data_IF_210856268642
#
_entry.id   IF_210856268642
#
_cell.length_a   1.000
_cell.length_b   1.000
_cell.length_c   1.000
_cell.angle_alpha   90.00
_cell.angle_beta   90.00
_cell.angle_gamma   90.00
#
_symmetry.space_group_name_H-M   'P 1'
#
loop_
_entity.id
_entity.type
_entity.pdbx_description
1 polymer ?
#
# COMPACT_ATOMS: atom_id res chain seq x y z
N UNK A 1 -8.86 -21.10 -13.61
CA UNK A 1 -7.57 -21.34 -13.70
C UNK A 1 -7.41 -20.46 -12.14
N UNK A 2 -5.88 -21.26 -11.76
CA UNK A 2 -5.68 -20.26 -10.59
C UNK A 2 -5.04 -18.71 -10.96
N UNK A 3 -5.92 -18.05 -10.64
CA UNK A 3 -5.27 -16.21 -10.70
C UNK A 3 -3.97 -16.20 -9.78
N UNK A 4 -3.50 -15.43 -10.58
CA UNK A 4 -2.10 -14.89 -10.35
C UNK A 4 -2.32 -13.75 -8.84
N UNK A 5 -2.06 -13.95 -7.44
CA UNK A 5 -1.97 -13.72 -6.33
C UNK A 5 -1.22 -12.07 -6.03
N UNK A 6 -1.78 -10.93 -5.88
CA UNK A 6 -0.73 -10.07 -5.58
C UNK A 6 -1.00 -10.40 -4.01
N UNK A 7 0.06 -9.86 -3.22
CA UNK A 7 0.20 -9.63 -1.85
C UNK A 7 0.20 -8.36 -1.72
N UNK A 8 -1.10 -7.87 -0.43
CA UNK A 8 -1.01 -6.69 0.18
C UNK A 8 -0.50 -6.87 1.15
N UNK A 9 0.07 -5.27 1.21
CA UNK A 9 0.76 -4.91 2.25
C UNK A 9 0.54 -3.69 2.89
N UNK A 10 0.05 -3.85 4.19
CA UNK A 10 -0.50 -2.38 4.63
C UNK A 10 1.00 -1.86 5.29
N UNK A 11 0.64 -0.74 5.56
CA UNK A 11 1.63 0.02 5.92
C UNK A 11 1.12 1.18 6.36
N UNK A 12 -0.58 0.96 6.70
CA UNK A 12 -1.59 2.40 7.71
C UNK A 12 -0.77 2.37 8.76
N UNK A 13 -0.24 1.12 9.96
CA UNK A 13 0.32 1.61 11.04
C UNK A 13 2.09 1.98 11.15
N UNK A 14 2.31 2.15 9.91
CA UNK A 14 3.88 2.96 10.13
C UNK A 14 3.36 4.08 9.09
N UNK A 15 3.31 3.97 7.58
CA UNK A 15 3.59 5.41 6.51
C UNK A 15 1.74 6.13 7.46
N UNK A 16 1.07 5.30 7.23
CA UNK A 16 -0.19 6.29 7.49
C UNK A 16 -0.28 6.76 9.07
N UNK A 17 0.56 6.83 9.71
CA UNK A 17 0.65 6.94 11.13
C UNK A 17 1.69 8.09 11.01
N UNK A 18 2.71 8.16 10.32
CA UNK A 18 3.41 8.98 9.90
C UNK A 18 2.85 10.63 9.14
N UNK A 19 1.53 10.53 9.02
CA UNK A 19 0.69 11.45 8.41
C UNK A 19 0.65 12.68 9.20
N UNK A 20 0.91 13.85 9.15
CA UNK A 20 0.52 14.65 10.39
C UNK A 20 -0.92 14.73 11.09
N UNK A 21 -1.09 14.34 12.25
CA UNK A 21 -2.00 14.43 13.11
C UNK A 21 -2.89 12.86 12.97
N UNK A 22 -2.18 11.59 12.79
CA UNK A 22 -3.16 10.61 12.77
C UNK A 22 -2.27 9.57 13.59
N UNK A 23 -1.58 9.92 14.50
CA UNK A 23 -0.84 9.57 15.79
C UNK A 23 -1.69 8.72 16.40
N UNK A 24 -1.33 7.23 16.31
CA UNK A 24 -2.17 5.86 17.20
C UNK A 24 -1.29 5.58 18.52
N UNK A 25 -2.11 5.42 19.58
CA UNK A 25 -1.84 4.88 20.88
C UNK A 25 -1.59 3.05 20.46
N UNK A 26 -1.18 2.91 21.43
CA UNK A 26 -0.77 1.51 21.20
C UNK A 26 -2.30 0.34 20.94
N UNK A 27 -3.51 0.62 22.16
CA UNK A 27 -4.24 0.44 22.00
C UNK A 27 -5.09 0.42 20.69
N UNK A 28 -4.96 1.75 20.06
CA UNK A 28 -5.70 2.16 18.97
C UNK A 28 -5.14 1.04 17.71
N UNK A 29 -3.48 1.10 17.66
CA UNK A 29 -3.03 0.30 16.91
C UNK A 29 -3.20 -1.30 16.74
N UNK A 30 -3.48 -1.90 17.42
CA UNK A 30 -4.08 -3.29 18.38
C UNK A 30 -5.11 -3.42 17.50
N UNK A 31 -6.52 -2.08 17.98
CA UNK A 31 -7.73 -2.37 16.83
C UNK A 31 -7.61 -2.23 15.52
N UNK A 32 -6.75 -1.45 15.05
CA UNK A 32 -6.68 -1.34 13.50
C UNK A 32 -5.72 -2.55 13.39
N UNK A 33 -4.99 -3.13 13.69
CA UNK A 33 -4.27 -4.53 13.30
C UNK A 33 -5.32 -5.92 12.81
N UNK A 34 -6.38 -5.61 14.36
CA UNK A 34 -6.99 -6.99 14.17
C UNK A 34 -8.13 -6.45 13.03
N UNK A 35 -8.85 -5.72 13.15
CA UNK A 35 -9.33 -5.12 11.83
C UNK A 35 -8.71 -5.51 10.41
N UNK A 36 -7.76 -5.26 10.23
CA UNK A 36 -6.55 -5.48 8.97
C UNK A 36 -6.58 -7.02 9.16
N UNK A 37 -6.12 -7.66 9.86
CA UNK A 37 -5.82 -9.17 9.90
C UNK A 37 -7.23 -9.58 9.39
N UNK A 38 -9.10 -9.06 9.96
CA UNK A 38 -10.11 -9.86 9.41
C UNK A 38 -10.52 -9.08 8.21
N UNK A 39 -9.43 -7.94 7.64
CA UNK A 39 -9.53 -7.66 5.81
C UNK A 39 -8.98 -8.29 5.29
N UNK A 40 -7.89 -9.43 6.24
CA UNK A 40 -7.35 -10.59 5.18
C UNK A 40 -6.01 -9.50 4.26
N UNK A 41 -5.50 -8.33 4.92
CA UNK A 41 -3.98 -8.16 4.49
C UNK A 41 -3.08 -9.13 4.69
N UNK A 42 -1.81 -9.12 3.44
CA UNK A 42 -1.08 -10.73 3.60
C UNK A 42 0.47 -10.05 4.65
N UNK A 43 0.33 -8.48 5.12
CA UNK A 43 1.65 -8.31 5.44
C UNK A 43 1.19 -7.06 6.22
N UNK A 44 1.57 -6.92 7.32
CA UNK A 44 1.15 -5.41 7.95
C UNK A 44 2.15 -4.77 8.69
N UNK A 45 2.84 -3.89 7.86
CA UNK A 45 3.87 -3.08 8.18
C UNK A 45 3.48 -2.03 9.86
N UNK A 46 3.63 -2.95 11.00
CA UNK A 46 3.74 -1.88 12.02
C UNK A 46 3.81 -1.18 13.03
N UNK A 47 5.60 -1.03 12.39
CA UNK A 47 5.62 0.36 12.87
C UNK A 47 7.09 0.77 12.19
N UNK A 48 7.76 1.54 13.26
CA UNK A 48 9.16 1.46 13.42
C UNK A 48 10.28 1.15 14.43
N UNK A 49 10.64 0.61 14.96
CA UNK A 49 10.66 0.08 16.31
C UNK A 49 11.90 0.53 16.85
N UNK A 50 12.46 1.61 15.91
CA UNK A 50 13.93 2.40 16.71
C UNK A 50 13.37 3.83 16.75
N UNK A 51 12.51 4.17 16.31
CA UNK A 51 12.06 5.76 16.56
C UNK A 51 11.81 5.62 18.16
N UNK A 52 11.17 4.80 18.71
CA UNK A 52 10.76 5.14 20.17
C UNK A 52 10.84 3.87 20.78
N UNK A 53 10.41 3.94 22.70
CA UNK A 53 10.20 2.40 22.92
C UNK A 53 8.98 1.92 22.97
N UNK A 54 7.95 3.85 22.44
CA UNK A 54 6.74 3.27 22.83
C UNK A 54 6.66 2.57 21.31
N UNK A 55 6.99 2.67 20.77
CA UNK A 55 6.69 2.14 18.84
C UNK A 55 7.57 0.86 18.81
N UNK A 56 8.46 0.61 19.21
CA UNK A 56 9.35 -0.80 19.71
C UNK A 56 7.83 -1.97 20.77
N UNK A 57 7.49 -1.23 21.45
CA UNK A 57 6.26 -2.19 22.20
C UNK A 57 4.97 -2.70 21.39
N UNK A 58 4.78 -1.19 20.68
CA UNK A 58 3.12 -1.74 19.75
C UNK A 58 3.36 -2.57 18.88
N UNK A 59 4.92 -2.48 18.15
CA UNK A 59 5.32 -3.47 16.91
C UNK A 59 5.48 -4.97 17.58
N UNK A 60 6.21 -5.04 18.83
CA UNK A 60 6.22 -6.31 19.78
C UNK A 60 4.46 -7.31 20.18
N UNK A 61 3.69 -5.68 20.77
CA UNK A 61 2.69 -6.43 20.71
C UNK A 61 1.60 -6.96 19.97
N UNK A 62 2.02 -6.20 18.83
CA UNK A 62 1.19 -6.76 17.08
C UNK A 62 1.37 -7.89 16.67
N UNK A 63 3.11 -8.17 17.16
CA UNK A 63 3.92 -9.14 16.58
C UNK A 63 3.08 -10.52 17.38
N UNK A 64 3.22 -10.37 18.81
CA UNK A 64 2.42 -11.48 19.50
C UNK A 64 1.19 -11.85 19.31
N UNK A 65 0.05 -10.86 19.21
CA UNK A 65 -1.42 -10.89 18.78
C UNK A 65 -2.11 -11.23 17.64
N UNK A 66 -1.28 -11.23 16.65
CA UNK A 66 -1.19 -11.01 14.97
C UNK A 66 -0.21 -12.37 14.35
N UNK A 67 0.85 -11.99 14.94
CA UNK A 67 1.70 -12.87 13.84
C UNK A 67 1.54 -14.54 13.43
N UNK A 68 0.47 -15.03 14.05
CA UNK A 68 0.23 -16.53 13.37
C UNK A 68 -1.07 -15.54 11.81
N UNK A 69 -1.16 -15.03 11.78
CA UNK A 69 -2.57 -15.12 11.11
C UNK A 69 -2.35 -14.07 9.88
N UNK A 70 -1.06 -13.27 10.21
CA UNK A 70 -0.85 -12.06 9.33
C UNK A 70 0.99 -12.25 9.29
N UNK A 71 1.71 -11.66 8.24
CA UNK A 71 3.00 -11.58 8.25
C UNK A 71 3.34 -10.26 8.76
N UNK A 72 3.78 -10.60 10.32
CA UNK A 72 4.08 -8.73 10.71
C UNK A 72 5.42 -8.17 10.63
N UNK A 73 5.80 -6.98 9.72
CA UNK A 73 6.83 -6.23 9.72
C UNK A 73 7.34 -5.23 10.31
N UNK A 74 8.01 -4.89 10.31
CA UNK A 74 8.93 -3.74 10.91
C UNK A 74 10.17 -3.27 10.07
N UNK A 75 10.11 -1.99 10.00
CA UNK A 75 10.65 -0.96 9.32
C UNK A 75 12.37 -0.51 9.67
N UNK A 76 13.03 -0.75 9.13
CA UNK A 76 14.16 -0.86 9.76
C UNK A 76 15.49 0.24 8.54
N UNK A 77 16.49 1.23 9.05
CA UNK A 77 17.33 1.94 8.29
C UNK A 77 18.28 1.18 7.97
N UNK A 78 19.17 0.91 6.59
CA UNK A 78 20.25 0.27 7.00
C UNK A 78 21.86 0.36 7.92
N UNK A 79 21.34 0.43 9.31
CA UNK A 79 22.00 0.34 10.13
C UNK A 79 22.18 -0.73 10.86
N UNK A 80 22.86 -1.18 11.44
CA UNK A 80 23.23 -2.18 12.50
C UNK A 80 22.14 -1.83 13.33
N UNK A 81 22.22 -0.99 14.54
CA UNK A 81 21.34 -0.90 15.65
C UNK A 81 19.63 -1.04 15.25
N UNK A 82 19.48 -0.47 13.87
CA UNK A 82 17.96 -0.33 13.15
C UNK A 82 17.49 -1.66 13.15
N UNK A 83 18.33 -2.54 12.71
CA UNK A 83 18.21 -3.86 12.35
C UNK A 83 17.65 -4.63 13.38
N UNK A 84 18.90 -4.80 14.37
CA UNK A 84 18.56 -5.61 15.53
C UNK A 84 17.72 -4.99 16.44
N UNK A 85 17.06 -4.01 16.53
CA UNK A 85 15.79 -3.42 16.73
C UNK A 85 14.67 -4.30 16.72
N UNK A 86 14.60 -3.49 15.54
CA UNK A 86 12.84 -4.11 14.55
C UNK A 86 13.49 -5.75 14.52
N UNK A 87 13.96 -6.89 14.70
CA UNK A 87 14.27 -8.02 14.86
C UNK A 87 13.67 -8.31 16.43
N UNK A 88 13.80 -7.61 17.62
CA UNK A 88 14.16 -7.60 19.03
C UNK A 88 12.21 -7.10 18.70
N UNK A 89 11.78 -6.81 18.16
CA UNK A 89 10.22 -6.74 18.20
C UNK A 89 9.49 -7.34 17.57
N UNK A 90 10.13 -8.35 16.33
CA UNK A 90 9.66 -9.08 15.60
C UNK A 90 9.52 -10.23 16.29
N UNK A 91 10.73 -10.60 17.07
CA UNK A 91 11.16 -12.46 17.08
C UNK A 91 9.67 -13.34 17.57
N UNK A 92 8.48 -12.51 18.32
CA UNK A 92 7.50 -13.06 18.90
C UNK A 92 6.67 -13.39 18.24
N UNK A 93 7.08 -13.27 16.57
CA UNK A 93 5.48 -13.19 15.22
C UNK A 93 6.19 -14.74 14.87
N UNK A 94 5.11 -15.25 14.39
CA UNK A 94 5.03 -16.93 13.51
C UNK A 94 5.92 -16.61 12.15
N UNK A 95 4.67 -15.37 11.86
CA UNK A 95 5.45 -14.86 10.24
C UNK A 95 5.48 -13.75 10.45
N UNK A 96 6.88 -13.16 10.12
CA UNK A 96 7.66 -11.71 10.36
C UNK A 96 8.62 -11.42 8.91
N UNK A 97 8.59 -10.56 8.91
CA UNK A 97 9.57 -9.39 7.67
C UNK A 97 10.33 -8.61 8.52
N UNK A 98 11.48 -8.43 7.91
CA UNK A 98 12.03 -7.55 8.10
C UNK A 98 12.32 -6.46 6.56
N UNK A 99 11.78 -5.05 6.76
CA UNK A 99 11.91 -4.34 5.90
C UNK A 99 12.80 -3.47 5.91
N UNK A 100 14.34 -3.45 5.25
CA UNK A 100 15.17 -2.36 5.33
C UNK A 100 15.31 -1.44 3.92
N UNK A 101 15.82 -0.17 4.22
CA UNK A 101 15.44 0.76 3.46
C UNK A 101 16.96 1.57 3.49
N UNK A 102 17.53 2.06 2.27
CA UNK A 102 18.32 3.05 2.08
C UNK A 102 18.40 3.64 0.63
N UNK A 103 18.30 5.32 0.65
CA UNK A 103 18.34 5.97 -0.56
C UNK A 103 19.26 5.61 -1.92
N UNK A 104 18.90 5.68 -2.46
CA UNK A 104 19.56 5.23 -4.18
C UNK A 104 19.72 6.27 -4.58
N UNK A 105 18.72 7.77 -4.75
CA UNK A 105 18.87 8.56 -5.70
C UNK A 105 20.22 9.58 -5.79
N UNK A 106 20.55 10.34 -6.64
CA UNK A 106 21.49 11.08 -6.55
C UNK A 106 21.41 12.53 -6.06
N UNK A 107 20.01 13.07 -6.07
CA UNK A 107 20.01 13.93 -4.80
C UNK A 107 19.95 13.62 -3.66
N UNK A 108 19.63 12.14 -2.84
CA UNK A 108 19.76 11.95 -1.52
C UNK A 108 21.20 11.21 -0.96
N UNK A 109 22.16 10.75 -1.89
CA UNK A 109 23.01 10.63 -2.15
C UNK A 109 24.47 11.34 -1.68
N UNK A 110 24.01 12.48 -2.22
CA UNK A 110 24.89 13.83 -2.04
C UNK A 110 24.47 14.70 -1.12
N UNK A 111 23.23 14.80 -0.94
CA UNK A 111 23.03 15.76 0.42
C UNK A 111 22.34 14.95 1.64
N UNK A 112 21.75 13.71 1.42
CA UNK A 112 21.15 13.26 2.74
C UNK A 112 22.28 12.54 3.38
N UNK A 113 22.69 11.52 2.36
CA UNK A 113 23.30 10.14 3.04
C UNK A 113 24.87 10.76 2.95
N UNK A 114 25.53 11.41 1.85
CA UNK A 114 26.80 11.98 1.82
C UNK A 114 27.61 10.39 1.38
N UNK A 115 27.09 9.70 0.58
CA UNK A 115 28.16 8.67 0.29
C UNK A 115 27.96 8.55 -1.44
N UNK A 116 29.10 8.15 -2.21
CA UNK A 116 28.82 7.16 -3.27
C UNK A 116 27.90 6.20 -3.41
N UNK A 117 27.74 5.74 -4.88
CA UNK A 117 27.66 4.56 -4.94
C UNK A 117 27.93 3.08 -4.37
N UNK A 118 29.42 3.17 -4.49
CA UNK A 118 29.89 1.81 -3.80
C UNK A 118 29.82 1.70 -2.83
N UNK A 119 29.44 2.78 -1.75
CA UNK A 119 29.33 2.63 -0.08
C UNK A 119 27.70 2.78 0.04
N UNK A 120 26.88 2.78 -0.91
CA UNK A 120 25.56 2.61 -1.35
C UNK A 120 24.97 1.25 -1.19
N UNK A 121 26.18 0.64 -2.46
CA UNK A 121 26.13 -0.84 -2.13
C UNK A 121 26.28 -1.46 -1.40
N UNK A 122 27.74 -1.14 -1.01
CA UNK A 122 28.14 -1.67 0.36
C UNK A 122 27.34 -1.94 1.56
N UNK A 123 26.92 -1.13 1.86
CA UNK A 123 25.60 -0.45 2.91
C UNK A 123 24.37 -1.63 2.64
N UNK A 124 23.88 -1.64 1.58
CA UNK A 124 22.79 -2.49 1.27
C UNK A 124 23.26 -3.85 1.82
N UNK A 125 24.13 -4.39 0.72
CA UNK A 125 24.43 -5.95 1.17
C UNK A 125 25.17 -6.24 2.24
N UNK A 126 25.32 -5.33 3.35
CA UNK A 126 25.78 -5.79 4.94
C UNK A 126 24.80 -5.15 5.35
N UNK A 127 23.62 -4.84 5.13
CA UNK A 127 22.37 -4.73 6.10
C UNK A 127 21.36 -5.81 5.78
N UNK A 128 21.15 -6.05 4.38
CA UNK A 128 20.13 -7.14 4.16
C UNK A 128 20.85 -8.69 4.42
N UNK A 129 22.18 -8.68 4.23
CA UNK A 129 22.76 -9.91 4.66
C UNK A 129 22.48 -9.81 6.17
N UNK A 130 22.51 -8.87 6.87
CA UNK A 130 22.34 -9.05 8.38
C UNK A 130 20.90 -9.74 9.00
N UNK A 131 19.78 -8.72 8.53
CA UNK A 131 18.52 -9.00 8.07
C UNK A 131 18.34 -10.59 7.53
N UNK A 132 18.92 -10.73 7.14
CA UNK A 132 18.71 -12.66 6.39
C UNK A 132 19.37 -13.64 7.55
N UNK A 133 19.89 -13.17 8.17
CA UNK A 133 20.75 -13.78 8.96
C UNK A 133 19.90 -13.86 10.12
N UNK A 134 18.84 -13.33 11.05
CA UNK A 134 17.75 -13.18 11.34
C UNK A 134 16.26 -13.79 11.30
N UNK A 135 16.08 -13.65 10.19
CA UNK A 135 14.95 -13.75 9.46
C UNK A 135 14.73 -14.40 7.73
N UNK A 136 14.08 -15.24 7.56
CA UNK A 136 13.66 -15.75 5.71
C UNK A 136 13.41 -14.83 5.12
N UNK A 137 12.54 -14.12 5.93
CA UNK A 137 11.24 -12.83 4.97
C UNK A 137 12.39 -11.46 5.01
N UNK A 138 13.15 -11.54 4.03
CA UNK A 138 13.44 -9.67 3.97
C UNK A 138 13.48 -9.11 3.08
N UNK A 139 12.67 -7.71 3.08
CA UNK A 139 12.14 -6.74 1.89
C UNK A 139 12.99 -5.92 2.11
N UNK A 140 13.82 -5.51 0.52
CA UNK A 140 14.32 -4.43 0.51
C UNK A 140 13.97 -2.89 -0.14
N UNK A 141 14.11 -1.81 0.27
CA UNK A 141 13.61 -0.91 -0.62
C UNK A 141 14.96 0.14 -0.85
N UNK A 142 14.87 0.36 -1.87
CA UNK A 142 16.08 1.76 -2.55
C UNK A 142 15.27 2.36 -2.72
N UNK A 143 15.05 3.35 -1.21
CA UNK A 143 14.80 4.63 -1.33
C UNK A 143 14.60 5.57 -2.08
N UNK A 144 13.45 6.19 -3.17
CA UNK A 144 13.51 7.05 -3.86
C UNK A 144 14.05 6.55 -5.47
N UNK A 145 13.70 4.92 -5.38
CA UNK A 145 14.23 4.53 -6.85
C UNK A 145 13.39 5.20 -8.32
N UNK A 146 12.09 5.44 -8.44
CA UNK A 146 11.60 6.65 -9.14
C UNK A 146 11.89 7.67 -9.70
N UNK A 147 13.02 8.20 -9.43
CA UNK A 147 14.82 9.56 -9.46
C UNK A 147 15.87 8.63 -9.44
N UNK A 148 15.67 7.24 -9.45
CA UNK A 148 17.13 7.11 -9.58
C UNK A 148 17.74 6.35 -10.70
N UNK A 149 19.01 6.50 -11.43
CA UNK A 149 19.97 6.01 -12.02
C UNK A 149 19.50 4.41 -12.47
N UNK A 150 18.67 4.03 -14.09
CA UNK A 150 18.20 2.68 -13.82
C UNK A 150 19.09 1.51 -13.82
N UNK A 151 20.52 1.82 -14.05
CA UNK A 151 21.80 0.96 -14.17
C UNK A 151 22.23 1.08 -12.77
N UNK A 152 22.34 1.76 -12.21
CA UNK A 152 22.60 1.55 -10.66
C UNK A 152 21.50 0.88 -9.85
N UNK A 153 20.38 1.35 -10.16
CA UNK A 153 19.23 0.66 -9.57
C UNK A 153 19.57 -0.81 -9.96
N UNK A 154 19.78 -1.17 -10.98
CA UNK A 154 19.81 -2.64 -11.56
C UNK A 154 20.75 -3.09 -10.64
N UNK A 155 22.10 -2.28 -10.33
CA UNK A 155 23.24 -3.16 -9.72
C UNK A 155 22.70 -3.24 -8.11
N UNK A 156 21.73 -2.25 -7.80
CA UNK A 156 21.63 -2.11 -5.92
C UNK A 156 20.85 -3.55 -5.97
N UNK A 157 20.03 -3.59 -7.11
CA UNK A 157 18.60 -4.53 -6.59
C UNK A 157 19.34 -6.06 -6.69
N UNK A 158 20.18 -6.40 -7.82
CA UNK A 158 20.81 -7.39 -7.85
C UNK A 158 21.68 -7.57 -6.96
N UNK A 159 22.84 -7.04 -6.19
CA UNK A 159 22.95 -6.96 -5.12
C UNK A 159 22.49 -7.21 -3.41
N UNK A 160 21.20 -6.64 -3.57
CA UNK A 160 20.56 -6.80 -2.52
C UNK A 160 19.74 -8.06 -2.71
N UNK A 161 19.32 -8.85 -3.54
CA UNK A 161 18.64 -10.13 -3.58
C UNK A 161 19.87 -11.55 -3.57
N UNK A 162 21.21 -10.93 -3.95
CA UNK A 162 22.41 -11.58 -3.78
C UNK A 162 22.54 -11.94 -2.24
N UNK A 163 22.49 -11.05 -1.58
CA UNK A 163 22.44 -10.78 -0.01
C UNK A 163 21.38 -11.34 0.76
N UNK A 164 20.14 -11.68 -0.01
CA UNK A 164 19.07 -12.22 1.01
C UNK A 164 17.61 -11.73 1.31
N UNK A 165 18.11 -10.82 0.05
CA UNK A 165 16.59 -9.89 0.10
C UNK A 165 15.76 -10.87 -0.88
N UNK A 166 13.94 -11.04 -0.25
CA UNK A 166 13.42 -11.63 -1.16
C UNK A 166 11.85 -11.13 -1.75
N UNK A 167 12.22 -9.91 -1.30
CA UNK A 167 11.31 -9.01 -1.36
C UNK A 167 11.99 -7.97 -2.17
N UNK A 168 11.73 -7.40 -3.40
CA UNK A 168 12.14 -5.52 -3.66
C UNK A 168 11.44 -4.96 -3.71
N UNK A 169 11.20 -3.76 -3.16
CA UNK A 169 10.06 -2.76 -3.34
C UNK A 169 10.64 -1.31 -3.53
N UNK A 170 10.20 -1.05 -5.02
CA UNK A 170 10.40 0.26 -5.95
C UNK A 170 9.81 1.00 -5.33
N UNK A 171 10.15 2.00 -4.57
CA UNK A 171 9.08 3.47 -3.80
C UNK A 171 9.61 4.25 -4.84
N UNK A 172 8.08 5.36 -5.47
CA UNK A 172 8.45 6.50 -5.95
C UNK A 172 7.57 7.55 -4.64
N UNK A 173 8.79 7.61 -3.80
CA UNK A 173 9.17 8.42 -2.77
C UNK A 173 8.23 9.57 -2.49
N UNK A 174 8.33 10.34 -3.32
CA UNK A 174 7.69 11.74 -3.63
C UNK A 174 6.48 11.66 -4.70
N UNK A 175 6.09 10.57 -4.88
CA UNK A 175 4.90 10.91 -5.79
C UNK A 175 5.03 11.63 -7.07
N UNK A 176 6.40 11.64 -7.98
CA UNK A 176 6.61 12.44 -8.99
C UNK A 176 6.31 11.72 -10.91
N UNK A 177 6.74 10.10 -10.58
CA UNK A 177 6.19 9.40 -11.62
C UNK A 177 5.20 9.60 -12.04
N UNK A 178 5.00 9.02 -13.32
CA UNK A 178 3.76 8.55 -14.44
C UNK A 178 3.69 7.37 -14.10
N UNK A 179 2.34 6.53 -14.71
CA UNK A 179 1.85 5.49 -14.65
C UNK A 179 2.52 4.68 -15.70
N UNK A 180 2.66 5.37 -17.05
CA UNK A 180 3.84 4.85 -18.26
C UNK A 180 5.27 4.27 -17.38
N UNK A 181 5.64 5.92 -16.63
CA UNK A 181 6.86 6.20 -16.51
C UNK A 181 7.83 5.14 -15.54
N UNK A 182 6.54 4.66 -14.31
CA UNK A 182 6.96 3.70 -13.31
C UNK A 182 6.20 2.38 -13.85
N UNK A 183 5.57 1.99 -14.45
CA UNK A 183 5.63 0.66 -14.98
C UNK A 183 7.19 0.35 -15.70
N UNK A 184 7.47 1.62 -16.50
CA UNK A 184 8.75 0.87 -17.49
C UNK A 184 9.69 0.67 -16.67
N UNK A 185 10.26 1.05 -15.15
CA UNK A 185 11.37 0.79 -13.79
C UNK A 185 11.21 -0.52 -13.93
N UNK A 186 9.61 -0.95 -13.68
CA UNK A 186 9.96 -2.49 -12.89
C UNK A 186 10.07 -3.20 -14.44
N UNK A 187 9.80 -3.10 -15.84
CA UNK A 187 9.73 -3.73 -16.82
C UNK A 187 11.74 -3.98 -17.49
N UNK A 188 12.14 -2.62 -17.03
CA UNK A 188 13.86 -2.43 -17.19
C UNK A 188 14.25 -3.48 -16.35
N UNK A 189 13.97 -3.38 -14.85
CA UNK A 189 14.71 -4.54 -13.76
C UNK A 189 14.12 -5.94 -14.01
N UNK A 190 13.02 -6.22 -14.76
CA UNK A 190 12.82 -7.41 -15.35
C UNK A 190 14.00 -7.58 -16.57
N UNK A 191 14.38 -7.15 -17.16
CA UNK A 191 15.31 -6.95 -18.53
C UNK A 191 16.80 -6.99 -18.15
N UNK A 192 16.76 -6.57 -17.17
CA UNK A 192 18.30 -6.30 -16.93
C UNK A 192 19.41 -6.86 -15.74
N UNK A 193 18.35 -7.17 -14.33
CA UNK A 193 18.57 -7.87 -13.36
C UNK A 193 18.93 -9.68 -13.33
N UNK A 194 19.80 -9.98 -13.30
CA UNK A 194 19.49 -11.33 -13.97
C UNK A 194 19.16 -12.91 -12.67
N UNK A 195 19.20 -12.42 -11.61
CA UNK A 195 18.35 -12.68 -10.21
C UNK A 195 17.07 -12.07 -9.98
N UNK A 196 16.36 -11.30 -10.81
CA UNK A 196 15.34 -10.67 -10.69
C UNK A 196 13.88 -11.84 -10.18
N UNK A 197 13.92 -13.25 -10.67
CA UNK A 197 13.14 -14.09 -10.23
C UNK A 197 13.49 -14.82 -9.54
N UNK A 198 14.43 -14.25 -8.25
CA UNK A 198 14.73 -15.02 -6.99
C UNK A 198 13.92 -14.28 -5.92
N UNK A 199 13.40 -12.76 -6.25
CA UNK A 199 12.88 -11.99 -5.37
C UNK A 199 10.70 -11.58 -5.84
N UNK A 200 10.27 -11.06 -5.08
CA UNK A 200 9.21 -10.43 -5.53
C UNK A 200 9.27 -9.29 -5.43
N UNK A 201 9.16 -8.76 -6.39
CA UNK A 201 8.80 -7.36 -6.51
C UNK A 201 7.30 -6.50 -6.31
N UNK A 202 7.81 -5.56 -5.42
CA UNK A 202 6.67 -4.62 -4.52
C UNK A 202 6.58 -3.34 -5.52
N UNK A 203 5.37 -2.52 -5.44
CA UNK A 203 5.29 -1.31 -5.94
C UNK A 203 4.95 -0.46 -4.55
N UNK A 204 5.47 0.53 -4.15
CA UNK A 204 5.12 1.68 -3.13
C UNK A 204 4.87 3.23 -4.03
N UNK A 205 3.88 3.78 -3.75
CA UNK A 205 3.42 5.24 -4.45
C UNK A 205 2.89 6.06 -3.75
N UNK A 206 3.64 7.37 -3.40
CA UNK A 206 3.11 8.72 -2.73
C UNK A 206 2.05 8.98 -3.85
N UNK A 207 0.92 9.87 -3.27
CA UNK A 207 0.11 10.18 -4.22
C UNK A 207 0.21 12.16 -4.57
N UNK A 208 1.19 12.72 -4.69
CA UNK A 208 1.60 14.05 -4.66
C UNK A 208 0.90 14.35 -6.26
N UNK A 209 1.28 13.95 -6.74
CA UNK A 209 0.16 14.09 -8.08
C UNK A 209 -1.09 13.68 -8.20
N UNK A 210 -1.37 12.56 -7.17
CA UNK A 210 -2.72 12.41 -7.31
C UNK A 210 -2.66 10.73 -8.48
N UNK A 211 -1.67 10.01 -8.37
CA UNK A 211 -1.24 9.10 -8.98
C UNK A 211 -0.81 7.54 -8.76
N UNK A 212 -0.64 7.50 -7.09
CA UNK A 212 -0.17 6.52 -6.73
C UNK A 212 -0.89 5.13 -6.90
N UNK A 213 -2.62 5.47 -7.24
CA UNK A 213 -3.09 4.08 -7.38
C UNK A 213 -2.90 3.45 -8.84
N UNK A 214 -2.57 4.28 -9.84
CA UNK A 214 -2.59 4.25 -10.93
C UNK A 214 -1.05 3.32 -11.21
N UNK A 215 -0.04 4.68 -10.68
CA UNK A 215 1.17 3.97 -10.98
C UNK A 215 1.27 2.25 -9.77
N UNK A 216 0.87 2.17 -9.23
CA UNK A 216 0.90 1.02 -8.41
C UNK A 216 0.41 -0.33 -9.40
N UNK A 217 -1.15 0.21 -9.93
CA UNK A 217 -1.47 -0.81 -10.98
C UNK A 217 -0.75 -0.97 -12.15
N UNK A 218 0.01 0.04 -12.68
CA UNK A 218 1.00 -0.07 -13.96
C UNK A 218 2.62 -1.04 -13.47
N UNK A 219 2.51 -1.02 -12.49
CA UNK A 219 3.58 -2.27 -11.80
C UNK A 219 3.20 -3.49 -11.70
N UNK A 220 1.84 -3.53 -11.60
CA UNK A 220 1.13 -4.76 -11.37
C UNK A 220 1.10 -5.17 -12.57
N UNK A 221 1.01 -4.55 -13.91
CA UNK A 221 0.73 -4.96 -15.58
C UNK A 221 2.20 -4.96 -15.92
N UNK A 222 3.14 -4.46 -15.30
CA UNK A 222 5.17 -4.98 -15.65
C UNK A 222 5.36 -6.50 -14.64
N UNK A 223 4.81 -7.00 -13.74
CA UNK A 223 4.84 -7.88 -12.87
C UNK A 223 5.35 -7.64 -11.69
N UNK A 224 4.88 -6.63 -11.05
CA UNK A 224 4.84 -6.87 -9.77
C UNK A 224 3.81 -7.64 -9.09
N UNK A 225 4.55 -8.49 -7.52
CA UNK A 225 3.36 -8.89 -7.21
C UNK A 225 3.11 -8.77 -5.74
N UNK A 226 3.41 -7.44 -5.29
CA UNK A 226 3.15 -6.83 -3.99
C UNK A 226 2.84 -5.88 -4.35
N UNK A 227 1.69 -5.32 -3.73
CA UNK A 227 2.08 -3.63 -4.18
C UNK A 227 1.03 -3.28 -2.08
N UNK A 228 2.14 -1.94 -1.46
CA UNK A 228 2.48 -1.38 -0.26
C UNK A 228 1.15 -0.18 -0.76
N UNK A 229 0.00 -0.60 0.22
CA UNK A 229 -0.63 0.53 0.87
C UNK A 229 -1.24 0.98 1.73
N UNK A 230 -2.04 1.58 2.18
CA UNK A 230 -2.93 2.17 3.39
C UNK A 230 -4.47 2.64 3.45
N UNK A 231 -5.05 1.92 4.23
CA UNK A 231 -6.47 2.44 4.31
C UNK A 231 -6.68 3.95 3.95
N UNK A 232 -7.31 3.98 3.28
CA UNK A 232 -8.09 5.69 2.63
C UNK A 232 -7.01 6.10 2.08
N UNK A 233 -5.71 5.75 1.94
CA UNK A 233 -4.68 6.24 1.81
C UNK A 233 -4.03 7.42 2.30
N UNK A 234 -4.22 7.39 3.43
CA UNK A 234 -3.40 7.64 4.50
C UNK A 234 -1.66 7.72 4.13
N UNK A 235 -1.04 8.48 4.91
CA UNK A 235 0.35 8.72 4.43
C UNK A 235 0.69 10.12 4.57
N UNK A 236 2.35 10.31 4.39
CA UNK A 236 3.08 11.46 4.08
C UNK A 236 2.28 12.64 3.03
N UNK A 237 2.41 13.68 3.37
CA UNK A 237 1.78 14.80 2.52
C UNK A 237 0.63 14.53 1.61
N UNK A 238 0.74 14.01 0.61
CA UNK A 238 -0.68 13.79 0.42
C UNK A 238 -1.29 12.29 0.18
N UNK A 239 -0.29 11.56 1.04
CA UNK A 239 -0.94 10.48 0.92
C UNK A 239 0.07 9.29 0.37
N UNK A 240 -0.48 8.13 0.30
CA UNK A 240 -0.48 6.78 -0.40
C UNK A 240 -1.42 6.31 -1.41
N UNK A 241 -0.68 5.15 -2.05
CA UNK A 241 -1.98 4.50 -3.00
C UNK A 241 -2.49 3.93 -1.75
N UNK A 242 -3.95 3.49 -2.31
CA UNK A 242 -5.35 3.78 -0.78
C UNK A 242 -5.86 2.29 -1.73
N UNK A 243 -5.66 1.25 -0.52
CA UNK A 243 -5.59 -0.43 -0.31
C UNK A 243 -7.07 -0.47 -0.94
N UNK A 244 -8.22 0.24 -0.64
CA UNK A 244 -9.73 0.08 -1.00
C UNK A 244 -9.87 0.01 -2.72
N UNK A 245 -8.81 1.18 -3.49
CA UNK A 245 -8.89 1.34 -4.99
C UNK A 245 -8.13 0.32 -5.10
N UNK A 246 -7.10 -0.20 -4.83
CA UNK A 246 -6.19 -0.94 -5.48
C UNK A 246 -6.91 -2.28 -5.56
N UNK A 247 -7.73 -3.25 -4.55
CA UNK A 247 -7.86 -3.75 -4.19
C UNK A 247 -9.66 -4.12 -5.16
N UNK A 248 -9.93 -3.02 -4.83
CA UNK A 248 -11.29 -3.21 -6.01
C UNK A 248 -11.09 -2.87 -7.64
N UNK A 249 -10.15 -2.16 -7.88
CA UNK A 249 -9.20 -2.55 -9.25
C UNK A 249 -8.93 -3.79 -9.50
N UNK A 250 -8.82 -3.97 -9.12
CA UNK A 250 -8.05 -5.36 -9.41
C UNK A 250 -9.55 -6.68 -8.99
N UNK A 251 -10.17 -6.80 -8.30
CA UNK A 251 -11.72 -7.50 -8.11
C UNK A 251 -12.60 -7.35 -9.46
N UNK A 252 -12.63 -5.85 -9.25
CA UNK A 252 -13.64 -5.39 -10.62
C UNK A 252 -13.05 -5.55 -12.44
N UNK A 253 -11.79 -5.31 -12.32
CA UNK A 253 -11.04 -5.81 -13.35
C UNK A 253 -10.17 -6.66 -14.11
N UNK A 254 -10.40 -7.89 -12.80
CA UNK A 254 -9.80 -8.92 -13.37
C UNK A 254 -9.75 -9.80 -14.75
N UNK A 255 -10.88 -9.10 -15.64
CA UNK A 255 -10.98 -9.55 -17.06
C UNK A 255 -9.56 -9.15 -17.76
N UNK A 256 -8.97 -8.16 -17.25
CA UNK A 256 -7.49 -7.26 -17.40
C UNK A 256 -6.25 -7.33 -16.70
N UNK A 257 -6.52 -7.68 -15.77
CA UNK A 257 -5.14 -7.97 -14.57
C UNK A 257 -4.75 -9.14 -14.65
N UNK A 258 -5.42 -9.76 -14.68
CA UNK A 258 -5.43 -11.70 -14.80
C UNK A 258 -5.08 -11.78 -13.25
N UNK A 259 -5.09 -11.16 -12.06
CA UNK A 259 -5.12 -11.35 -11.03
C UNK A 259 -5.76 -10.99 -9.81
N UNK A 260 -5.46 -11.47 -8.20
CA UNK A 260 -6.09 -11.02 -7.41
C UNK A 260 -6.04 -10.89 -6.17
N UNK A 261 -6.71 -10.77 -5.39
CA UNK A 261 -5.82 -10.49 -3.89
C UNK A 261 -6.72 -11.70 -2.60
N UNK A 262 -6.13 -11.87 -1.81
CA UNK A 262 -6.95 -12.16 -1.10
C UNK A 262 -7.61 -11.57 0.13
N UNK A 263 -8.06 -10.18 0.10
CA UNK A 263 -8.94 -9.30 0.62
C UNK A 263 -10.35 -9.95 0.67
N UNK A 264 -10.85 -9.69 1.85
CA UNK A 264 -12.01 -9.68 2.29
C UNK A 264 -13.08 -8.31 1.95
N UNK A 265 -13.12 -8.05 0.82
CA UNK A 265 -13.87 -6.83 0.40
C UNK A 265 -15.04 -6.14 1.34
N UNK A 266 -15.81 -7.06 1.61
CA UNK A 266 -17.06 -7.07 2.80
C UNK A 266 -16.28 -6.17 3.64
N UNK A 267 -15.21 -6.02 3.88
CA UNK A 267 -14.70 -5.68 4.86
C UNK A 267 -14.05 -3.96 4.97
N UNK A 268 -14.09 -3.86 3.88
CA UNK A 268 -13.03 -2.47 3.15
C UNK A 268 -13.96 -1.20 3.92
N UNK A 269 -15.01 -1.09 3.72
CA UNK A 269 -16.11 -0.02 4.12
C UNK A 269 -15.99 0.02 5.78
N UNK A 270 -16.06 -0.85 6.49
CA UNK A 270 -15.91 -1.02 7.95
C UNK A 270 -14.36 -0.62 8.27
N UNK A 271 -13.70 -0.89 7.71
CA UNK A 271 -12.12 -0.61 8.40
C UNK A 271 -12.04 0.79 7.90
N UNK A 272 -12.57 1.05 6.81
CA UNK A 272 -12.06 2.66 6.16
C UNK A 272 -12.73 3.34 7.30
N UNK A 273 -13.65 3.04 7.96
CA UNK A 273 -14.70 4.03 8.92
C UNK A 273 -13.58 3.73 10.22
N UNK A 274 -13.47 2.54 10.87
CA UNK A 274 -12.60 2.57 11.81
C UNK A 274 -11.18 3.49 11.96
N UNK A 275 -10.47 3.12 10.66
CA UNK A 275 -9.20 3.52 10.83
C UNK A 275 -9.90 5.42 10.60
N UNK A 276 -10.68 6.16 9.86
CA UNK A 276 -10.52 7.41 10.21
C UNK A 276 -11.74 7.95 11.47
N UNK A 277 -12.13 7.12 12.20
CA UNK A 277 -12.44 7.43 13.10
C UNK A 277 -11.38 7.60 14.41
N UNK A 278 -10.69 6.47 14.34
CA UNK A 278 -9.35 6.45 15.12
C UNK A 278 -8.10 7.86 14.94
N UNK A 279 -8.11 8.08 13.61
CA UNK A 279 -7.12 8.84 13.10
C UNK A 279 -7.75 10.14 13.43
N UNK A 280 -9.08 10.41 13.45
CA UNK A 280 -9.64 11.77 12.85
C UNK A 280 -9.84 12.11 11.66
N UNK A 281 -8.84 11.27 10.47
CA UNK A 281 -8.97 11.92 9.54
C UNK A 281 -10.35 11.50 8.50
N UNK A 282 -10.72 12.70 7.89
CA UNK A 282 -12.04 12.44 7.37
C UNK A 282 -12.09 11.75 6.12
N UNK A 283 -12.54 10.89 5.99
CA UNK A 283 -12.79 10.67 4.23
C UNK A 283 -13.67 11.54 3.42
N UNK A 284 -12.80 11.67 2.61
CA UNK A 284 -13.83 12.85 1.85
C UNK A 284 -15.28 12.29 1.08
N UNK A 285 -16.01 12.68 0.85
CA UNK A 285 -17.58 12.31 0.51
C UNK A 285 -17.77 11.12 -0.84
N UNK A 286 -16.87 12.08 -1.91
CA UNK A 286 -16.73 11.58 -2.79
C UNK A 286 -15.22 10.64 -3.52
N UNK A 287 -14.68 10.25 -1.98
CA UNK A 287 -13.70 9.01 -2.27
C UNK A 287 -14.61 7.50 -3.01
N UNK A 288 -13.63 7.35 -4.05
CA UNK A 288 -13.53 5.92 -4.12
C UNK A 288 -13.98 4.87 -3.33
N UNK A 289 -15.00 4.01 -3.53
CA UNK A 289 -15.00 2.71 -3.01
C UNK A 289 -15.71 2.52 -1.73
N UNK A 290 -15.01 3.99 -0.35
CA UNK A 290 -15.44 4.09 1.15
C UNK A 290 -16.02 5.13 0.90
N UNK A 291 -16.28 6.11 0.37
CA UNK A 291 -16.89 7.31 0.32
C UNK A 291 -18.51 7.41 0.35
N UNK A 292 -19.35 7.98 1.00
CA UNK A 292 -20.58 8.23 1.33
C UNK A 292 -21.27 8.50 0.22
N UNK A 293 -20.64 9.12 -1.09
CA UNK A 293 -21.13 9.50 -2.26
C UNK A 293 -21.15 8.06 -3.28
N UNK A 294 -19.87 6.94 -2.90
CA UNK A 294 -19.54 6.21 -4.02
C UNK A 294 -20.73 5.52 -4.58
N UNK A 295 -22.10 5.01 -3.96
CA UNK A 295 -23.17 4.51 -3.81
C UNK A 295 -24.35 5.65 -3.91
N UNK A 296 -24.38 6.76 -4.30
CA UNK A 296 -25.15 7.42 -4.35
C UNK A 296 -25.67 8.13 -5.80
N UNK A 297 -26.62 7.94 -5.20
CA UNK A 297 -27.52 8.65 -6.98
C UNK A 297 -28.45 9.96 -6.75
N UNK A 298 -28.38 10.96 -7.36
CA UNK A 298 -28.81 11.60 -6.87
C UNK A 298 -29.64 12.72 -8.49
N UNK A 299 -28.94 12.10 -9.81
CA UNK A 299 -29.16 13.00 -11.22
C UNK A 299 -30.72 11.90 -11.61
N UNK A 300 -31.82 12.70 -11.85
CA UNK A 300 -32.84 11.74 -12.43
C UNK A 300 -32.47 10.52 -13.31
N UNK A 301 -31.15 10.93 -14.36
CA UNK A 301 -31.26 10.06 -15.36
C UNK A 301 -30.32 9.34 -15.14
N UNK A 302 -29.92 9.11 -13.55
CA UNK A 302 -28.78 8.30 -13.18
C UNK A 302 -30.07 7.52 -12.08
N UNK A 303 -30.59 8.00 -11.44
CA UNK A 303 -31.68 7.24 -11.08
C UNK A 303 -32.88 6.11 -11.92
N UNK A 304 -32.97 6.92 -12.88
CA UNK A 304 -34.20 6.12 -13.80
C UNK A 304 -32.98 4.98 -14.51
N UNK A 305 -31.84 5.14 -14.94
CA UNK A 305 -31.39 3.95 -15.48
C UNK A 305 -30.96 3.01 -14.68
N UNK A 306 -30.60 3.50 -13.17
CA UNK A 306 -30.60 2.71 -12.09
C UNK A 306 -31.09 1.37 -11.69
N UNK A 307 -32.47 2.41 -11.61
CA UNK A 307 -33.53 1.74 -11.61
C UNK A 307 -34.25 0.54 -12.49
N UNK A 308 -34.21 0.50 -13.27
CA UNK A 308 -34.32 -0.49 -14.53
C UNK A 308 -32.86 -1.07 -14.80
N UNK A 309 -31.80 -1.21 -14.65
CA UNK A 309 -31.28 -2.08 -14.02
C UNK A 309 -29.55 -1.16 -13.59
N UNK A 310 -29.25 -2.10 -12.79
CA UNK A 310 -27.98 -1.35 -11.77
C UNK A 310 -27.04 -0.96 -12.24
N UNK A 311 -26.09 -1.98 -12.64
CA UNK A 311 -25.13 -2.45 -14.18
C UNK A 311 -25.21 -1.18 -15.23
N UNK A 312 -26.39 -0.16 -14.99
CA UNK A 312 -26.01 1.24 -16.19
C UNK A 312 -24.84 1.63 -15.09
N UNK A 313 -24.88 1.82 -13.90
CA UNK A 313 -24.02 2.99 -13.62
C UNK A 313 -23.57 2.89 -12.53
N UNK A 314 -23.70 1.20 -11.97
CA UNK A 314 -22.60 0.91 -11.05
C UNK A 314 -21.59 -0.13 -11.80
N UNK A 315 -20.93 -0.23 -11.39
CA UNK A 315 -19.69 -1.56 -11.81
C UNK A 315 -19.30 -2.53 -10.70
N UNK A 316 -19.67 -2.28 -9.10
CA UNK A 316 -19.64 -3.16 -8.28
C UNK A 316 -20.82 -3.03 -7.50
N UNK A 317 -21.30 -3.79 -6.68
CA UNK A 317 -22.56 -3.54 -5.70
C UNK A 317 -22.22 -3.41 -4.41
N UNK A 318 -22.69 -2.25 -3.37
CA UNK A 318 -22.17 -1.48 -2.02
C UNK A 318 -21.68 -2.73 -1.40
N UNK A 319 -22.68 -3.94 -1.28
CA UNK A 319 -22.65 -5.01 -0.63
C UNK A 319 -21.13 -5.42 -0.21
N UNK A 320 -20.51 -6.01 -1.83
CA UNK A 320 -19.23 -6.24 -2.40
C UNK A 320 -18.06 -5.98 -1.07
N UNK A 321 -18.02 -4.16 -1.31
CA UNK A 321 -17.44 -3.32 -0.23
C UNK A 321 -18.39 -3.56 1.21
N UNK A 322 -18.51 -3.78 1.54
CA UNK A 322 -19.55 -3.74 2.81
C UNK A 322 -20.55 -2.67 3.54
N UNK A 323 -20.84 -1.86 2.33
CA UNK A 323 -21.93 -0.67 2.47
C UNK A 323 -23.20 -1.50 2.37
N UNK A 324 -24.10 -0.94 2.76
CA UNK A 324 -25.52 -1.51 3.11
C UNK A 324 -26.58 -1.72 1.87
N UNK A 325 -26.37 -0.75 1.43
CA UNK A 325 -26.82 -0.24 -0.26
C UNK A 325 -26.83 0.99 -0.66
N UNK A 326 -27.36 0.98 -1.81
CA UNK A 326 -27.09 2.49 -3.02
C UNK A 326 -28.04 3.18 -2.12
N UNK A 327 -27.80 4.77 -2.07
CA UNK A 327 -29.12 5.57 -1.46
C UNK A 327 -29.35 6.35 -3.06
N UNK A 328 -30.70 6.52 -2.97
CA UNK A 328 -30.88 7.44 -3.72
C UNK A 328 -31.68 8.67 -3.25
N UNK A 329 -30.44 9.62 -3.54
CA UNK A 329 -31.20 11.15 -2.90
C UNK A 329 -32.09 11.83 -3.83
N UNK A 330 -33.21 12.63 -2.93
CA UNK A 330 -34.08 13.36 -3.77
C UNK A 330 -33.34 14.63 -4.47
N UNK A 331 -33.95 14.90 -5.77
CA UNK A 331 -33.86 15.29 -6.74
C UNK A 331 -33.73 16.73 -6.44
N UNK A 332 -32.63 17.47 -6.42
CA UNK A 332 -33.15 18.78 -6.22
C UNK A 332 -32.45 19.73 -7.09
N UNK A 333 -33.44 19.91 -8.47
CA UNK A 333 -33.40 20.54 -9.28
C UNK A 333 -33.74 22.13 -9.18
N UNK A 334 -33.23 23.00 -8.71
CA UNK A 334 -33.52 24.41 -8.64
C UNK A 334 -34.23 25.21 -9.03
N UNK A 335 -34.40 24.88 -10.65
CA UNK A 335 -34.24 25.30 -11.74
C UNK A 335 -36.05 24.57 -12.80
N UNK A 336 -36.49 23.31 -12.26
CA UNK A 336 -36.64 22.52 -12.87
C UNK A 336 -38.44 22.91 -12.36
N UNK A 337 -39.10 23.11 -13.45
CA UNK A 337 -40.39 23.09 -12.94
C UNK A 337 -41.07 21.56 -13.20
N UNK A 338 -42.45 21.27 -12.46
CA UNK A 338 -42.83 20.10 -12.02
C UNK A 338 -43.73 19.44 -13.64
N UNK A 339 -43.75 20.26 -15.12
CA UNK A 339 -44.21 19.38 -15.37
C UNK A 339 -43.09 18.82 -16.89
N UNK A 340 -41.51 19.40 -16.31
CA UNK A 340 -40.52 18.35 -16.84
C UNK A 340 -39.86 16.86 -16.21
N UNK A 341 -40.53 16.78 -15.23
CA UNK A 341 -40.18 15.67 -13.93
C UNK A 341 -40.98 14.42 -14.70
N UNK A 342 -42.11 15.02 -15.24
CA UNK A 342 -43.42 14.16 -15.62
C UNK A 342 -42.77 13.15 -17.13
N UNK A 343 -41.90 13.50 -17.98
CA UNK A 343 -41.57 13.57 -19.50
C UNK A 343 -40.04 13.08 -19.04
N UNK A 344 -39.78 12.53 -18.60
CA UNK A 344 -38.19 11.46 -18.44
C UNK A 344 -38.55 10.17 -17.50
#
# INVERSE_FOLDING_TARGET
MPTDTITIFDTTLRDGEQSPGCSMKTAEKLEVASALVDLGVDVIEAGFPIASPGDFEAVQMVSRQFGDRATICGLARCRQEDVDRAWGALQDAERRRLHVFLATSSIHMEHKLKMDEKQIVKTAVEMVQRAADYCEDVEFSPEDAARTELDFLCEVVEKAIEAGATTINIPDTVGYATPAQFGSVFRHLKENVSNIGQAVLSAHCHNDLGLAVANSLAAVGEGARQVECTINGLGERAGNAALEEIVMALATRGDYFECDTRVNTDKLFPTSRLVSSITGMKVQRNKAIVGQNAFAHEAGIHQDGWLKEPTTYEIMRPEDVGVPGTDLVPVSYTHLTLPTILLV
#
